data_IF_479281014347
#
_entry.id   IF_479281014347
#
_cell.length_a   1.000
_cell.length_b   1.000
_cell.length_c   1.000
_cell.angle_alpha   90.00
_cell.angle_beta   90.00
_cell.angle_gamma   90.00
#
_symmetry.space_group_name_H-M   'P 1'
#
loop_
_entity.id
_entity.type
_entity.pdbx_description
1 polymer ?
#
# COMPACT_ATOMS: atom_id res chain seq x y z
N UNK A 1 2.97 3.60 -65.39
CA UNK A 1 2.47 3.16 -66.51
C UNK A 1 0.96 2.84 -65.85
N UNK A 2 -0.13 3.80 -66.22
CA UNK A 2 -0.97 3.54 -65.72
C UNK A 2 -2.19 2.22 -65.72
N UNK A 3 -2.88 2.07 -64.84
CA UNK A 3 -4.56 1.56 -65.36
C UNK A 3 -5.30 1.75 -64.37
N UNK A 4 -6.11 3.07 -64.38
CA UNK A 4 -7.44 3.14 -64.22
C UNK A 4 -8.67 1.76 -64.34
N UNK A 5 -9.28 1.30 -63.63
CA UNK A 5 -10.44 0.83 -63.84
C UNK A 5 -11.34 1.10 -62.74
N UNK A 6 -12.86 1.85 -63.19
CA UNK A 6 -13.76 2.18 -62.46
C UNK A 6 -14.21 0.99 -62.87
N UNK A 7 -15.73 0.67 -61.55
CA UNK A 7 -16.67 0.31 -62.18
C UNK A 7 -17.55 0.88 -60.93
N UNK A 8 -18.70 1.30 -61.44
CA UNK A 8 -20.14 2.23 -60.55
C UNK A 8 -21.02 0.71 -59.94
N UNK A 9 -21.77 1.67 -58.87
CA UNK A 9 -22.72 0.28 -58.04
C UNK A 9 -23.88 0.48 -58.63
N UNK A 10 -24.55 -0.97 -58.28
CA UNK A 10 -25.78 -1.06 -58.24
C UNK A 10 -26.31 -0.53 -57.00
N UNK A 11 -27.55 0.38 -56.42
CA UNK A 11 -28.39 0.80 -55.88
C UNK A 11 -29.68 -0.12 -55.51
N UNK A 12 -29.44 -1.40 -53.96
CA UNK A 12 -30.61 -1.84 -54.28
C UNK A 12 -31.26 -1.05 -52.86
N UNK A 13 -32.14 -0.23 -53.15
CA UNK A 13 -32.71 -0.02 -51.51
C UNK A 13 -33.88 -0.93 -51.14
N UNK A 14 -33.34 -1.31 -49.82
CA UNK A 14 -34.07 -2.22 -48.89
C UNK A 14 -34.51 -1.04 -48.02
N UNK A 15 -35.96 -0.91 -47.66
CA UNK A 15 -36.72 -0.46 -46.33
C UNK A 15 -36.78 -1.28 -45.11
N UNK A 16 -35.80 -0.57 -44.55
CA UNK A 16 -36.11 -1.16 -43.42
C UNK A 16 -36.84 -1.15 -42.12
N UNK A 17 -38.08 -0.95 -41.57
CA UNK A 17 -39.01 -0.85 -40.33
C UNK A 17 -37.91 -0.66 -39.21
N UNK A 18 -37.82 0.42 -38.27
CA UNK A 18 -37.29 0.73 -37.15
C UNK A 18 -38.47 0.80 -36.23
N UNK A 19 -38.53 -0.77 -35.59
CA UNK A 19 -39.08 -1.21 -34.40
C UNK A 19 -38.16 -0.35 -33.08
N UNK A 20 -38.50 0.82 -32.57
CA UNK A 20 -38.05 1.31 -31.86
C UNK A 20 -38.43 0.25 -30.22
N UNK A 21 -37.50 -0.12 -29.78
CA UNK A 21 -37.71 -1.25 -28.69
C UNK A 21 -36.93 0.00 -27.56
N UNK A 22 -37.80 0.67 -26.59
CA UNK A 22 -37.66 1.79 -25.75
C UNK A 22 -37.32 0.59 -24.52
N UNK A 23 -35.82 0.88 -24.23
CA UNK A 23 -35.05 0.02 -23.23
C UNK A 23 -35.20 0.99 -21.97
N UNK A 24 -35.91 0.69 -20.95
CA UNK A 24 -36.44 1.58 -19.54
C UNK A 24 -34.78 0.98 -18.88
N UNK A 25 -33.92 1.21 -18.75
CA UNK A 25 -32.85 1.35 -17.54
C UNK A 25 -33.13 1.72 -16.29
N UNK A 26 -33.37 1.12 -15.96
CA UNK A 26 -33.76 0.70 -14.35
C UNK A 26 -32.05 1.05 -13.71
N UNK A 27 -32.04 2.61 -13.12
CA UNK A 27 -30.42 2.51 -12.60
C UNK A 27 -30.85 2.20 -11.37
N UNK A 28 -30.49 0.95 -10.63
CA UNK A 28 -30.56 0.94 -9.51
C UNK A 28 -29.22 1.01 -8.45
N UNK A 29 -29.60 2.78 -8.24
CA UNK A 29 -28.78 3.33 -6.87
C UNK A 29 -28.66 2.52 -6.13
N UNK A 30 -27.51 1.55 -6.30
CA UNK A 30 -27.07 0.53 -5.08
C UNK A 30 -26.06 1.55 -3.68
N UNK A 31 -26.86 1.96 -3.11
CA UNK A 31 -26.41 3.14 -2.02
C UNK A 31 -25.06 2.41 -0.67
N UNK A 32 -24.12 2.78 -1.09
CA UNK A 32 -23.21 2.02 -0.74
C UNK A 32 -23.42 2.10 1.14
N UNK A 33 -23.53 0.55 1.08
CA UNK A 33 -23.82 -0.19 2.86
C UNK A 33 -21.97 0.21 3.13
N UNK A 34 -21.84 1.41 4.17
CA UNK A 34 -20.75 1.30 4.73
C UNK A 34 -20.93 0.22 5.72
N UNK A 35 -21.14 -1.15 5.76
CA UNK A 35 -20.40 -2.16 6.45
C UNK A 35 -19.58 -1.59 7.41
N UNK A 36 -19.84 -1.07 8.73
CA UNK A 36 -18.39 -0.70 9.58
C UNK A 36 -18.07 -2.01 10.08
N UNK A 37 -17.15 -2.32 9.46
CA UNK A 37 -15.72 -3.65 9.80
C UNK A 37 -15.43 -3.32 11.00
N UNK A 38 -15.53 -4.34 12.03
CA UNK A 38 -15.11 -4.57 13.37
C UNK A 38 -13.63 -4.61 13.24
N UNK A 39 -12.69 -3.62 12.74
CA UNK A 39 -11.98 -3.67 13.03
C UNK A 39 -10.70 -4.26 13.83
N UNK A 40 -9.56 -4.91 13.70
CA UNK A 40 -8.77 -5.51 14.52
C UNK A 40 -7.54 -4.60 14.47
N UNK A 41 -7.41 -4.43 15.62
CA UNK A 41 -6.31 -3.70 15.93
C UNK A 41 -4.76 -4.84 16.74
N UNK A 42 -3.72 -4.45 15.74
CA UNK A 42 -2.59 -5.59 16.46
C UNK A 42 -1.26 -4.16 16.55
N UNK A 43 -1.23 -4.09 18.37
CA UNK A 43 0.37 -3.41 18.09
C UNK A 43 1.16 -3.96 18.63
N UNK A 44 2.05 -3.78 18.34
CA UNK A 44 3.54 -4.11 18.24
C UNK A 44 4.66 -2.51 18.59
N UNK A 45 5.78 -3.28 19.44
CA UNK A 45 6.98 -2.10 19.69
C UNK A 45 8.19 -2.80 18.51
N UNK A 46 8.53 -2.13 17.84
CA UNK A 46 9.86 -2.57 17.10
C UNK A 46 11.11 -1.80 17.81
N UNK A 47 11.99 -2.79 17.65
CA UNK A 47 13.10 -2.06 18.68
C UNK A 47 14.51 -1.57 17.33
N UNK A 48 14.72 -0.83 16.91
CA UNK A 48 15.69 -0.32 16.00
C UNK A 48 16.94 -0.91 15.92
N UNK A 49 17.67 -1.60 15.86
CA UNK A 49 18.82 -2.10 16.44
C UNK A 49 19.60 -3.14 15.13
N UNK A 50 19.01 -2.77 14.33
CA UNK A 50 19.94 -3.76 12.93
C UNK A 50 19.96 -2.14 11.83
N UNK A 51 19.03 -1.06 11.72
CA UNK A 51 19.00 -0.12 10.72
C UNK A 51 20.54 0.25 10.41
N UNK A 52 20.65 -0.09 9.10
CA UNK A 52 21.61 0.63 8.12
C UNK A 52 21.59 1.09 6.97
N UNK A 53 22.01 2.71 6.98
CA UNK A 53 21.59 3.70 5.71
C UNK A 53 22.98 3.11 4.74
N UNK A 54 22.25 2.69 3.55
CA UNK A 54 23.14 2.19 2.58
C UNK A 54 23.30 3.89 1.27
N UNK A 55 24.46 4.70 1.44
CA UNK A 55 24.46 6.20 0.22
C UNK A 55 24.46 5.75 -0.62
N UNK A 56 23.24 6.79 -1.74
CA UNK A 56 23.48 6.54 -2.81
C UNK A 56 24.56 7.01 -3.82
N UNK A 57 25.78 7.64 -3.38
CA UNK A 57 26.78 8.27 -3.53
C UNK A 57 27.03 9.81 -3.36
N UNK A 58 25.98 10.04 -2.85
CA UNK A 58 26.05 12.05 -2.90
C UNK A 58 26.56 12.12 -1.28
N UNK A 59 26.86 12.18 -0.25
CA UNK A 59 26.74 11.99 1.03
C UNK A 59 25.86 11.41 1.89
N UNK A 60 26.17 12.05 3.50
CA UNK A 60 24.55 11.64 3.76
C UNK A 60 23.82 12.13 3.73
N UNK A 61 22.50 11.23 3.83
CA UNK A 61 21.43 11.95 4.18
C UNK A 61 20.39 12.34 2.66
N UNK A 62 20.68 12.07 1.65
CA UNK A 62 20.63 12.47 -0.01
C UNK A 62 19.67 11.31 -0.27
N UNK A 63 18.89 12.33 -1.23
CA UNK A 63 17.80 11.30 -2.08
C UNK A 63 18.56 9.95 -2.91
N UNK A 64 17.85 8.74 -2.68
CA UNK A 64 18.11 7.69 -2.97
C UNK A 64 18.89 6.93 -1.91
N UNK A 65 19.34 7.34 -0.94
CA UNK A 65 20.03 6.46 -0.03
C UNK A 65 18.56 5.10 0.48
N UNK A 66 19.37 4.06 0.65
CA UNK A 66 18.61 3.08 1.39
C UNK A 66 19.01 2.82 2.69
N UNK A 67 17.61 2.73 3.54
CA UNK A 67 17.34 2.44 4.61
C UNK A 67 17.32 0.85 4.66
N UNK A 68 18.11 0.13 5.45
CA UNK A 68 17.43 -1.78 5.34
C UNK A 68 17.30 -2.16 7.02
N UNK A 69 16.85 -2.81 6.94
CA UNK A 69 16.37 -3.65 8.63
C UNK A 69 15.85 -4.64 8.55
N UNK A 70 15.97 -5.31 9.85
CA UNK A 70 15.98 -6.45 10.47
C UNK A 70 15.68 -6.71 11.95
N UNK A 71 14.83 -6.12 12.70
CA UNK A 71 14.59 -6.03 13.49
C UNK A 71 14.03 -6.77 14.86
N UNK A 72 13.91 -6.82 15.68
CA UNK A 72 12.29 -7.67 16.33
C UNK A 72 11.61 -6.43 17.76
N UNK A 73 10.44 -7.48 17.34
CA UNK A 73 9.08 -7.07 17.34
C UNK A 73 8.74 -7.47 18.57
N UNK A 74 8.30 -6.43 19.79
CA UNK A 74 7.80 -6.97 20.97
C UNK A 74 6.14 -6.59 21.06
N UNK A 75 5.70 -7.01 21.90
CA UNK A 75 4.30 -7.43 22.92
C UNK A 75 3.82 -5.60 23.00
N UNK A 76 2.81 -4.65 23.07
CA UNK A 76 2.32 -3.71 23.32
C UNK A 76 2.65 -3.44 24.81
N UNK A 77 3.43 -4.16 25.29
CA UNK A 77 3.94 -3.13 26.87
C UNK A 77 5.31 -3.55 26.93
N UNK A 78 6.16 -4.22 25.40
CA UNK A 78 7.27 -3.78 25.36
C UNK A 78 7.88 -4.67 26.31
N UNK A 79 7.72 -5.86 26.79
CA UNK A 79 7.90 -7.26 27.47
C UNK A 79 8.79 -8.13 26.90
N UNK A 80 8.13 -8.70 26.27
CA UNK A 80 8.10 -9.79 25.39
C UNK A 80 8.52 -9.64 23.86
N UNK A 81 9.45 -9.99 23.39
CA UNK A 81 9.71 -10.31 22.13
C UNK A 81 8.91 -11.54 21.23
N UNK A 82 7.75 -10.79 19.87
CA UNK A 82 6.58 -11.99 19.75
C UNK A 82 6.82 -11.83 18.33
N UNK A 83 8.18 -11.55 18.00
CA UNK A 83 8.04 -11.34 16.44
C UNK A 83 9.46 -10.95 15.94
N UNK A 84 9.35 -10.37 14.27
CA UNK A 84 10.39 -9.31 13.99
C UNK A 84 9.53 -9.03 12.76
N UNK A 85 10.70 -7.94 11.99
CA UNK A 85 10.24 -7.24 10.85
C UNK A 85 11.82 -7.44 9.81
N UNK A 86 11.26 -7.04 8.66
CA UNK A 86 12.33 -6.62 7.69
C UNK A 86 12.00 -6.16 6.63
N UNK A 87 12.79 -5.13 6.23
CA UNK A 87 12.04 -4.25 4.98
C UNK A 87 13.59 -3.12 4.81
N UNK A 88 12.89 -2.25 3.96
CA UNK A 88 14.06 -1.14 3.47
C UNK A 88 12.86 -0.27 3.06
N UNK A 89 13.79 1.31 2.97
CA UNK A 89 13.37 2.57 2.71
C UNK A 89 14.10 2.93 1.74
N UNK A 90 13.37 4.08 0.81
CA UNK A 90 14.33 5.14 -0.10
C UNK A 90 14.34 6.10 0.56
N UNK A 91 15.23 7.50 0.73
CA UNK A 91 15.41 8.59 0.85
C UNK A 91 14.58 9.09 -0.06
N UNK A 92 13.17 9.80 -0.27
CA UNK A 92 12.95 10.35 -1.10
C UNK A 92 13.02 11.76 -0.90
N UNK A 93 12.58 12.60 0.00
CA UNK A 93 12.63 14.15 0.54
C UNK A 93 13.68 14.35 1.74
N UNK A 94 15.21 14.74 1.46
CA UNK A 94 15.81 14.34 2.63
C UNK A 94 15.29 16.01 3.79
N UNK A 95 15.05 17.42 3.04
CA UNK A 95 15.12 18.57 3.56
C UNK A 95 13.43 18.19 4.51
N UNK A 96 12.88 17.56 3.91
CA UNK A 96 11.38 16.94 4.45
C UNK A 96 11.41 16.00 5.62
N UNK A 97 12.52 15.25 5.54
CA UNK A 97 12.57 13.81 6.54
C UNK A 97 11.69 13.01 6.19
N UNK A 98 11.86 12.85 4.58
CA UNK A 98 10.60 11.53 4.20
C UNK A 98 11.57 10.31 3.40
N UNK A 99 10.89 8.90 3.82
CA UNK A 99 11.60 8.11 2.77
C UNK A 99 10.07 7.65 2.49
N UNK A 100 10.21 6.73 1.35
CA UNK A 100 8.95 5.59 1.00
C UNK A 100 9.60 4.27 1.38
N UNK A 101 8.76 3.85 1.90
CA UNK A 101 9.34 2.40 3.05
C UNK A 101 8.52 0.79 2.69
N UNK A 102 8.96 0.62 2.57
CA UNK A 102 8.28 -0.96 2.38
C UNK A 102 8.57 -2.39 3.44
N UNK A 103 7.99 -3.12 4.47
CA UNK A 103 8.48 -3.92 5.16
C UNK A 103 7.37 -4.85 5.59
N UNK A 104 7.61 -6.43 5.68
CA UNK A 104 7.40 -7.30 6.65
C UNK A 104 6.87 -7.50 7.99
N UNK A 105 6.01 -7.36 8.82
CA UNK A 105 6.78 -7.85 10.25
C UNK A 105 5.47 -9.09 10.31
N UNK A 106 6.60 -10.03 10.96
CA UNK A 106 6.56 -11.47 11.13
C UNK A 106 5.46 -12.03 12.98
N UNK A 107 4.81 -12.44 12.67
CA UNK A 107 4.01 -12.74 13.82
C UNK A 107 3.42 -14.09 14.07
N UNK A 108 2.89 -14.57 15.05
CA UNK A 108 2.61 -16.06 15.68
C UNK A 108 1.22 -16.00 14.73
N UNK A 109 1.38 -16.40 13.91
CA UNK A 109 0.04 -16.59 13.04
C UNK A 109 0.31 -16.45 11.29
N UNK A 110 0.89 -15.78 11.10
CA UNK A 110 1.51 -14.79 9.73
C UNK A 110 2.26 -14.13 9.57
N UNK A 111 1.71 -13.06 8.91
CA UNK A 111 2.77 -12.25 8.05
C UNK A 111 1.82 -10.56 7.97
N UNK A 112 2.08 -9.50 8.29
CA UNK A 112 1.29 -8.04 7.57
C UNK A 112 2.66 -7.42 7.16
N UNK A 113 1.95 -6.98 5.72
CA UNK A 113 3.05 -6.08 4.95
C UNK A 113 2.76 -4.81 4.64
N UNK A 114 3.56 -3.82 4.96
CA UNK A 114 2.89 -2.01 5.00
C UNK A 114 3.38 -1.82 3.53
N UNK A 115 3.19 -0.64 3.18
CA UNK A 115 4.09 0.20 2.38
C UNK A 115 3.47 1.79 2.55
N UNK A 116 4.60 2.91 2.29
CA UNK A 116 3.85 3.73 2.38
C UNK A 116 4.83 4.54 3.03
N UNK A 117 5.28 6.19 3.03
CA UNK A 117 5.78 6.99 3.35
C UNK A 117 6.18 6.74 5.25
N UNK A 118 7.26 7.02 5.71
CA UNK A 118 7.84 6.90 6.73
C UNK A 118 8.95 8.50 7.24
N UNK A 119 8.27 9.32 8.35
CA UNK A 119 9.11 10.83 8.65
C UNK A 119 9.60 10.51 9.45
N UNK A 120 11.35 11.15 9.27
CA UNK A 120 12.03 11.06 10.69
C UNK A 120 11.41 12.29 11.90
N UNK A 121 10.54 12.95 11.23
CA UNK A 121 9.93 14.31 12.87
C UNK A 121 8.75 14.38 13.07
N UNK A 122 7.94 13.53 12.75
CA UNK A 122 6.24 12.91 12.81
C UNK A 122 5.56 11.45 12.62
N UNK A 123 4.80 11.22 13.21
CA UNK A 123 3.77 10.25 13.04
C UNK A 123 4.07 9.50 11.31
N UNK A 124 3.80 8.57 11.16
CA UNK A 124 3.38 8.13 9.80
C UNK A 124 2.51 7.22 9.55
N UNK A 125 1.94 7.34 8.56
CA UNK A 125 0.62 6.22 8.34
C UNK A 125 0.91 5.42 6.69
N UNK A 126 0.98 3.88 7.31
CA UNK A 126 1.15 3.25 5.95
C UNK A 126 0.37 2.45 5.48
N UNK A 127 -0.15 2.09 4.13
CA UNK A 127 -1.30 0.95 4.03
C UNK A 127 -0.52 -0.09 4.23
N UNK A 128 -1.50 -1.34 4.61
CA UNK A 128 -1.58 -2.42 4.89
C UNK A 128 -2.03 -2.75 3.49
N UNK A 129 -0.96 -3.40 2.42
CA UNK A 129 -0.98 -3.65 1.22
C UNK A 129 -1.05 -5.32 1.24
N UNK A 130 -0.96 -6.43 2.25
CA UNK A 130 -0.76 -7.77 1.97
C UNK A 130 -0.90 -8.36 3.60
N UNK A 131 -1.01 -9.74 3.88
CA UNK A 131 -0.55 -10.46 4.70
C UNK A 131 -0.88 -11.80 4.52
N UNK A 132 -0.19 -13.12 5.27
CA UNK A 132 -0.33 -14.33 5.24
C UNK A 132 -0.69 -14.73 6.66
N UNK A 133 -1.48 -15.95 6.00
CA UNK A 133 -1.88 -17.02 7.20
C UNK A 133 -2.59 -16.49 8.30
N UNK A 134 -3.05 -15.59 9.62
CA UNK A 134 -4.14 -15.37 9.95
C UNK A 134 -4.29 -13.96 9.88
N UNK A 135 -3.28 -13.02 8.85
CA UNK A 135 -3.36 -11.73 7.88
C UNK A 135 -3.62 -11.55 6.68
N UNK A 136 -3.93 -12.94 6.32
CA UNK A 136 -4.09 -13.17 4.43
C UNK A 136 -4.62 -12.06 4.26
N UNK A 137 -6.38 -11.81 4.41
CA UNK A 137 -7.13 -10.93 4.04
C UNK A 137 -7.10 -9.74 4.10
N UNK A 138 -6.64 -9.67 5.22
CA UNK A 138 -6.41 -7.89 6.08
C UNK A 138 -5.93 -6.74 4.82
N UNK A 139 -6.97 -5.89 5.33
CA UNK A 139 -6.24 -4.18 4.59
C UNK A 139 -6.48 -3.09 5.88
N UNK A 140 -6.24 -1.99 5.95
CA UNK A 140 -6.03 -1.24 6.42
C UNK A 140 -5.14 -0.02 6.48
N UNK A 141 -4.58 0.24 8.01
CA UNK A 141 -3.66 0.88 7.41
C UNK A 141 -3.16 1.31 9.24
N UNK A 142 -1.39 1.27 8.82
CA UNK A 142 -0.31 1.30 10.56
C UNK A 142 0.00 2.38 10.44
N UNK A 143 -0.34 2.62 11.84
CA UNK A 143 -0.18 4.13 12.39
C UNK A 143 1.19 3.38 13.19
N UNK A 144 2.35 4.54 12.88
CA UNK A 144 3.71 4.41 13.05
C UNK A 144 3.89 5.56 13.82
N UNK A 145 4.46 5.59 15.29
CA UNK A 145 4.75 6.55 16.54
C UNK A 145 6.53 6.03 16.40
N UNK A 146 6.98 7.33 16.53
CA UNK A 146 8.41 7.25 17.30
C UNK A 146 8.35 7.24 18.85
N UNK A 147 9.20 6.07 19.29
CA UNK A 147 9.97 6.56 20.78
C UNK A 147 10.66 6.27 21.37
N UNK A 148 10.97 6.62 22.55
CA UNK A 148 12.68 6.69 22.62
C UNK A 148 13.57 7.36 22.03
N UNK A 149 13.46 8.16 21.28
CA UNK A 149 14.18 9.31 20.58
C UNK A 149 14.81 8.78 19.38
N UNK A 150 13.61 7.89 18.53
CA UNK A 150 13.95 7.26 17.14
C UNK A 150 14.61 5.61 17.36
N UNK A 151 14.71 5.31 18.96
CA UNK A 151 15.16 3.68 19.19
C UNK A 151 13.99 2.70 18.77
N UNK A 152 12.90 3.15 19.36
CA UNK A 152 11.65 2.40 19.46
C UNK A 152 10.80 2.68 18.58
N UNK A 153 9.91 2.10 18.36
CA UNK A 153 8.42 2.38 17.03
C UNK A 153 7.33 1.27 17.39
N UNK A 154 5.99 2.34 17.88
CA UNK A 154 4.76 1.39 18.05
C UNK A 154 4.81 1.45 16.33
N UNK A 155 3.97 0.16 16.05
CA UNK A 155 3.03 -0.18 15.12
C UNK A 155 1.76 -0.71 15.59
N UNK A 156 1.23 0.38 14.98
CA UNK A 156 -0.21 0.05 15.33
C UNK A 156 -0.98 -0.30 14.14
N UNK A 157 -1.75 -1.75 13.83
CA UNK A 157 -2.13 -2.31 12.48
C UNK A 157 -3.50 -2.14 12.95
N UNK A 158 -4.34 -1.38 12.20
CA UNK A 158 -6.00 -1.33 12.32
C UNK A 158 -6.15 -2.16 10.97
N UNK A 159 -6.48 -3.21 11.28
CA UNK A 159 -7.11 -4.04 10.26
C UNK A 159 -8.24 -4.44 9.69
N UNK A 160 -8.58 -4.60 8.95
CA UNK A 160 -10.06 -4.35 8.37
C UNK A 160 -10.63 -5.87 7.29
#
# INVERSE_FOLDING_TARGET
MQYSNLRRPVAISAAAALAAAAIVATTSSAKPSRAHATGTTVHVVEHAITDTEIPSGGGKDVKGNILTFNNPVFDAADKKQIGRDEGFCTRIAPKQGSWECLWTTFLKGGQITVQGPFYDTHNSVLSITGGTGAYKSNRGQMVLKSRNGGKEYDFIFQLT
#
